data_IF_949521635887
#
_entry.id   IF_949521635887
#
_cell.length_a   1.000
_cell.length_b   1.000
_cell.length_c   1.000
_cell.angle_alpha   90.00
_cell.angle_beta   90.00
_cell.angle_gamma   90.00
#
_symmetry.space_group_name_H-M   'P 1'
#
loop_
_entity.id
_entity.type
_entity.pdbx_description
1 polymer ?
#
# COMPACT_ATOMS: atom_id res chain seq x y z
N UNK A 1 -13.18 -5.76 23.38
CA UNK A 1 -12.80 -5.94 22.63
C UNK A 1 -12.81 -5.70 23.01
N UNK A 2 -12.97 -6.00 23.01
CA UNK A 2 -12.34 -6.53 22.81
C UNK A 2 -12.51 -6.59 22.81
N UNK A 3 -11.92 -7.01 22.87
CA UNK A 3 -11.76 -7.42 22.54
C UNK A 3 -11.34 -8.16 23.07
N UNK A 4 -10.81 -8.96 23.48
CA UNK A 4 -10.81 -9.62 23.24
C UNK A 4 -10.49 -10.58 22.60
N UNK A 5 -10.30 -11.01 22.82
CA UNK A 5 -9.36 -11.61 22.63
C UNK A 5 -8.99 -11.77 22.32
N UNK A 6 -9.24 -12.89 21.90
CA UNK A 6 -9.27 -13.17 21.04
C UNK A 6 -8.88 -12.88 20.42
N UNK A 7 -8.92 -13.03 20.69
CA UNK A 7 -8.92 -12.39 20.46
C UNK A 7 -8.66 -11.97 19.41
N UNK A 8 -8.16 -12.83 19.33
CA UNK A 8 -8.09 -12.29 18.81
C UNK A 8 -7.96 -12.68 17.95
N UNK A 9 -8.28 -13.35 17.87
CA UNK A 9 -8.26 -13.97 17.45
C UNK A 9 -8.32 -13.48 16.54
N UNK A 10 -8.84 -13.75 16.57
CA UNK A 10 -9.49 -13.21 15.57
C UNK A 10 -8.70 -12.34 14.50
N UNK A 11 -8.47 -12.62 14.86
CA UNK A 11 -7.89 -11.64 14.52
C UNK A 11 -8.46 -10.80 13.67
N UNK A 12 -8.55 -10.13 13.94
CA UNK A 12 -8.87 -10.12 12.79
C UNK A 12 -8.27 -9.60 11.97
N UNK A 13 -9.15 -9.52 10.91
CA UNK A 13 -8.04 -9.55 9.32
C UNK A 13 -7.84 -7.94 9.24
N UNK A 14 -6.29 -8.01 9.00
CA UNK A 14 -5.84 -6.64 8.90
C UNK A 14 -6.68 -6.10 7.16
N UNK A 15 -7.12 -6.84 6.47
CA UNK A 15 -7.38 -5.93 5.15
C UNK A 15 -9.07 -5.62 5.40
N UNK A 16 -9.80 -5.96 6.36
CA UNK A 16 -10.75 -5.83 6.74
C UNK A 16 -10.66 -4.73 7.53
N UNK A 17 -10.14 -4.15 7.98
CA UNK A 17 -9.87 -2.88 9.38
C UNK A 17 -8.56 -2.18 8.51
N UNK A 18 -7.72 -2.96 7.29
CA UNK A 18 -6.15 -2.28 7.29
C UNK A 18 -6.51 -0.69 7.14
N UNK A 19 -6.59 0.21 7.60
CA UNK A 19 -6.19 1.30 8.28
C UNK A 19 -4.70 1.24 8.98
N UNK A 20 -3.72 1.40 8.14
CA UNK A 20 -2.39 1.51 8.72
C UNK A 20 -2.38 2.61 9.89
N UNK A 21 -1.70 2.32 11.25
CA UNK A 21 -1.59 3.36 11.68
C UNK A 21 -0.47 3.69 12.74
N UNK A 22 0.35 4.66 11.99
CA UNK A 22 1.97 4.51 12.30
C UNK A 22 2.18 5.70 12.60
N UNK A 23 2.93 6.20 13.87
CA UNK A 23 3.14 7.59 13.92
C UNK A 23 4.66 8.11 12.95
N UNK A 24 4.46 9.39 13.00
CA UNK A 24 5.35 10.17 11.75
C UNK A 24 6.98 9.39 11.90
N UNK A 25 7.27 9.26 12.60
CA UNK A 25 8.63 8.01 13.03
C UNK A 25 8.69 6.88 12.05
N UNK A 26 7.44 6.13 12.78
CA UNK A 26 7.62 4.79 12.49
C UNK A 26 7.18 4.70 10.63
N UNK A 27 6.39 5.87 10.65
CA UNK A 27 6.03 6.11 8.82
C UNK A 27 7.21 6.35 7.83
N UNK A 28 8.12 7.56 8.51
CA UNK A 28 9.26 7.82 8.10
C UNK A 28 10.04 6.90 7.50
N UNK A 29 10.49 6.04 8.97
CA UNK A 29 11.29 4.52 8.77
C UNK A 29 10.72 3.44 8.17
N UNK A 30 9.40 3.26 7.56
CA UNK A 30 8.77 2.32 6.85
C UNK A 30 9.18 2.73 5.24
N UNK A 31 8.96 3.85 4.69
CA UNK A 31 9.06 4.53 3.80
C UNK A 31 10.15 4.63 3.41
N UNK A 32 11.33 4.92 4.67
CA UNK A 32 13.03 4.87 3.93
C UNK A 32 13.05 3.66 3.75
N UNK A 33 13.14 2.13 4.55
CA UNK A 33 12.75 1.18 4.30
C UNK A 33 12.59 0.43 2.92
N UNK A 34 11.59 0.66 2.29
CA UNK A 34 11.09 0.86 1.18
C UNK A 34 12.18 0.96 0.35
N UNK A 35 12.51 2.57 -0.21
CA UNK A 35 13.32 3.35 -1.02
C UNK A 35 14.91 3.02 -0.52
N UNK A 36 15.45 2.23 0.19
CA UNK A 36 16.83 2.05 0.54
C UNK A 36 16.90 0.82 0.67
N UNK A 37 15.93 -0.29 1.48
CA UNK A 37 16.40 -1.07 2.23
C UNK A 37 17.27 -2.45 0.87
N UNK A 38 17.08 -1.83 -0.17
CA UNK A 38 17.58 -2.93 -1.05
C UNK A 38 18.48 -2.81 -1.42
N UNK A 39 19.74 -1.69 -0.89
CA UNK A 39 20.51 -0.88 -1.28
C UNK A 39 21.63 -2.35 -1.33
N UNK A 40 21.33 -2.97 -0.51
CA UNK A 40 22.21 -3.98 0.51
C UNK A 40 22.04 -5.85 -0.42
N UNK A 41 21.21 -5.81 -1.10
CA UNK A 41 21.35 -6.46 -1.83
C UNK A 41 22.01 -6.65 -3.11
N UNK A 42 21.60 -8.05 -3.38
CA UNK A 42 22.19 -8.21 -4.59
C UNK A 42 21.62 -9.36 -5.35
N UNK A 43 22.16 -9.49 -7.05
CA UNK A 43 21.33 -10.20 -7.75
C UNK A 43 20.24 -10.10 -8.19
N UNK A 44 19.06 -11.46 -7.90
CA UNK A 44 17.74 -11.52 -8.04
C UNK A 44 17.14 -10.65 -7.41
N UNK A 45 17.34 -11.18 -6.26
CA UNK A 45 16.52 -9.99 -5.29
C UNK A 45 16.80 -8.27 -5.46
N UNK A 46 17.55 -7.95 -5.64
CA UNK A 46 18.15 -6.47 -5.63
C UNK A 46 17.38 -5.97 -6.92
N UNK A 47 17.27 -6.69 -8.17
CA UNK A 47 16.06 -6.63 -9.42
C UNK A 47 14.90 -6.64 -8.75
N UNK A 48 14.56 -7.59 -8.02
CA UNK A 48 13.08 -7.85 -8.31
C UNK A 48 12.64 -6.39 -7.04
N UNK A 49 13.62 -5.94 -6.03
CA UNK A 49 13.34 -4.93 -5.24
C UNK A 49 13.37 -3.75 -6.09
N UNK A 50 14.59 -3.00 -7.14
CA UNK A 50 14.25 -2.07 -7.88
C UNK A 50 13.06 -2.44 -8.53
N UNK A 51 12.68 -3.50 -8.65
CA UNK A 51 11.12 -3.07 -9.77
C UNK A 51 9.98 -2.87 -9.35
N UNK A 52 9.95 -3.38 -7.75
CA UNK A 52 8.57 -3.19 -7.05
C UNK A 52 8.62 -2.02 -6.46
N UNK A 53 9.93 -1.67 -6.03
CA UNK A 53 9.71 -0.36 -4.89
C UNK A 53 8.55 1.01 -5.14
N UNK A 54 8.67 1.26 -6.37
CA UNK A 54 8.18 2.45 -6.66
C UNK A 54 6.72 2.41 -6.17
N UNK A 55 6.24 1.48 -7.09
CA UNK A 55 4.60 0.52 -6.81
C UNK A 55 4.52 0.62 -5.03
N UNK A 56 5.08 -0.37 -4.60
CA UNK A 56 5.16 -0.45 -3.18
C UNK A 56 4.96 1.25 -2.07
N UNK A 57 5.88 2.03 -2.76
CA UNK A 57 6.18 3.31 -1.61
C UNK A 57 4.86 3.96 -2.16
N UNK A 58 4.92 3.97 -3.66
CA UNK A 58 2.95 4.42 -3.89
C UNK A 58 2.09 3.91 -2.84
N UNK A 59 1.94 2.97 -2.67
CA UNK A 59 0.55 1.85 -2.27
C UNK A 59 0.92 2.23 -0.80
N UNK A 60 2.04 2.13 -0.07
CA UNK A 60 1.86 2.28 1.42
C UNK A 60 1.60 3.72 1.24
N UNK A 61 2.32 4.86 0.93
CA UNK A 61 2.57 5.87 1.12
C UNK A 61 0.74 6.72 0.79
N UNK A 62 0.07 5.78 0.31
CA UNK A 62 -1.43 6.30 0.03
C UNK A 62 -2.19 5.77 1.16
N UNK A 63 -2.04 4.25 1.54
CA UNK A 63 -2.48 3.78 2.62
C UNK A 63 -2.19 4.76 3.96
N UNK A 64 -1.04 4.62 4.04
CA UNK A 64 -0.69 5.73 5.60
C UNK A 64 -1.28 7.06 5.44
N UNK A 65 -1.29 7.93 4.16
CA UNK A 65 -1.90 9.12 4.22
C UNK A 65 -2.91 9.10 4.21
N UNK A 66 -3.70 8.37 3.73
CA UNK A 66 -5.27 8.63 3.57
C UNK A 66 -5.85 8.01 4.37
N UNK A 67 -5.38 6.61 4.66
CA UNK A 67 -6.27 6.22 5.72
C UNK A 67 -7.53 5.37 5.42
N UNK A 68 -7.50 4.70 3.79
CA UNK A 68 -8.39 4.14 2.79
C UNK A 68 -8.00 2.51 3.52
N UNK A 69 -8.82 1.11 3.24
CA UNK A 69 -8.69 0.38 3.95
C UNK A 69 -8.18 -0.46 2.67
N UNK A 70 -6.92 -1.90 2.78
CA UNK A 70 -6.62 -2.29 1.75
C UNK A 70 -7.84 -2.53 0.45
N UNK A 71 -8.79 -3.53 0.67
CA UNK A 71 -9.50 -3.70 -0.50
C UNK A 71 -9.96 -2.02 -0.83
N UNK A 72 -10.41 -0.75 -0.33
CA UNK A 72 -10.37 0.28 -1.19
C UNK A 72 -9.27 0.67 -2.07
N UNK A 73 -7.98 -0.08 -1.66
CA UNK A 73 -6.82 0.67 -2.25
C UNK A 73 -7.07 -0.25 -3.62
N UNK A 74 -7.02 -1.56 -3.07
CA UNK A 74 -6.71 -2.65 -4.49
C UNK A 74 -7.98 -2.37 -5.66
N UNK A 75 -8.77 -1.84 -5.43
CA UNK A 75 -10.42 -1.72 -5.94
C UNK A 75 -10.04 -0.14 -6.89
N UNK A 76 -9.04 0.48 -6.68
CA UNK A 76 -8.82 1.59 -7.45
C UNK A 76 -8.24 1.77 -8.81
N UNK A 77 -9.10 2.08 -9.57
CA UNK A 77 -8.78 2.42 -11.18
C UNK A 77 -7.99 3.77 -11.42
N UNK A 78 -7.04 3.56 -12.25
CA UNK A 78 -6.45 4.91 -13.01
C UNK A 78 -7.10 6.37 -12.85
N UNK A 79 -8.06 6.16 -13.41
CA UNK A 79 -9.30 7.07 -13.28
C UNK A 79 -9.70 8.18 -12.13
N UNK A 80 -9.65 6.79 -11.45
CA UNK A 80 -9.61 7.35 -10.06
C UNK A 80 -9.06 8.34 -9.24
N UNK A 81 -8.44 8.65 -9.62
CA UNK A 81 -7.08 9.82 -9.17
C UNK A 81 -7.23 10.97 -10.00
N UNK A 82 -7.17 11.91 -9.04
CA UNK A 82 -7.50 13.13 -9.55
C UNK A 82 -6.38 14.43 -9.36
N UNK A 83 -5.38 14.35 -10.10
CA UNK A 83 -4.13 15.09 -9.80
C UNK A 83 -4.77 16.90 -9.44
N UNK A 84 -5.50 17.00 -10.35
CA UNK A 84 -6.40 18.60 -10.41
C UNK A 84 -6.68 19.05 -9.16
N UNK A 85 -7.25 17.89 -8.29
CA UNK A 85 -7.75 18.41 -6.54
C UNK A 85 -7.52 17.71 -5.80
N UNK A 86 -5.76 16.62 -6.06
CA UNK A 86 -5.45 15.64 -5.19
C UNK A 86 -6.72 15.06 -4.62
N UNK A 87 -7.26 14.15 -4.81
CA UNK A 87 -8.01 13.17 -4.50
C UNK A 87 -7.93 11.72 -5.40
N UNK A 88 -8.79 10.66 -4.44
CA UNK A 88 -8.95 9.42 -5.02
C UNK A 88 -10.42 9.51 -4.94
N UNK A 89 -11.12 8.79 -5.96
CA UNK A 89 -12.57 8.30 -5.74
C UNK A 89 -12.72 7.38 -5.22
N UNK A 90 -12.96 6.19 -3.79
CA UNK A 90 -12.99 5.36 -3.46
C UNK A 90 -14.54 5.00 -3.26
N UNK A 91 -14.57 3.59 -3.49
CA UNK A 91 -16.10 2.89 -3.18
C UNK A 91 -16.38 2.36 -2.22
N UNK A 92 -16.80 2.51 -1.64
CA UNK A 92 -17.16 1.95 0.36
C UNK A 92 -18.42 1.21 -0.05
N UNK A 93 -18.23 0.44 1.23
CA UNK A 93 -19.37 -0.55 1.26
C UNK A 93 -20.48 -0.09 1.32
N UNK A 94 -21.64 -1.18 0.16
CA UNK A 94 -23.08 -0.41 0.05
C UNK A 94 -22.64 0.02 -1.72
N UNK A 95 -21.55 0.37 -2.11
CA UNK A 95 -21.45 0.84 -3.03
C UNK A 95 -21.26 2.50 -3.05
N UNK A 96 -21.25 2.87 -2.00
CA UNK A 96 -21.18 4.52 -1.51
C UNK A 96 -19.91 4.93 -2.32
N UNK A 97 -19.93 5.83 -2.69
CA UNK A 97 -18.55 6.46 -3.68
C UNK A 97 -18.25 7.67 -2.82
N UNK A 98 -17.13 7.62 -2.31
CA UNK A 98 -16.97 9.11 -1.68
C UNK A 98 -15.35 9.67 -2.31
N UNK A 99 -14.52 10.96 -1.62
CA UNK A 99 -13.36 11.21 -2.65
C UNK A 99 -12.65 11.54 -0.96
N UNK A 100 -11.75 10.87 -1.20
CA UNK A 100 -10.20 11.02 -0.10
C UNK A 100 -9.31 12.25 -0.64
N UNK A 101 -9.20 13.12 0.06
CA UNK A 101 -7.74 14.00 -0.33
C UNK A 101 -6.85 13.32 0.00
N UNK A 102 -5.65 13.71 -0.66
CA UNK A 102 -4.08 13.62 -0.07
C UNK A 102 -3.15 14.60 -0.64
N UNK A 103 -2.13 14.31 -0.08
CA UNK A 103 -0.97 15.64 0.09
C UNK A 103 0.13 15.22 -0.53
N UNK A 104 0.81 16.52 -0.34
CA UNK A 104 1.76 16.14 -1.88
C UNK A 104 2.66 15.00 -1.59
N UNK A 105 3.26 14.46 -0.56
CA UNK A 105 3.88 13.20 -0.39
C UNK A 105 2.77 12.18 -1.21
N UNK A 106 1.77 11.98 -1.22
CA UNK A 106 1.22 11.16 -2.00
C UNK A 106 1.35 11.37 -3.45
N UNK A 107 1.03 12.23 -3.63
CA UNK A 107 0.83 12.85 -4.82
C UNK A 107 2.11 12.63 -5.61
N UNK A 108 3.06 13.06 -5.21
CA UNK A 108 4.47 12.88 -5.43
C UNK A 108 5.28 11.15 -5.81
N UNK A 109 4.60 10.20 -5.02
CA UNK A 109 4.81 8.67 -4.86
C UNK A 109 3.55 8.62 -5.95
N UNK A 110 2.22 8.52 -6.07
CA UNK A 110 1.78 8.03 -7.18
C UNK A 110 2.04 8.29 -8.49
N UNK A 111 2.51 9.70 -8.46
CA UNK A 111 2.86 10.50 -10.11
C UNK A 111 4.30 9.17 -10.72
N UNK A 112 5.17 9.49 -9.66
CA UNK A 112 6.17 8.31 -10.20
C UNK A 112 5.83 6.88 -10.50
N UNK A 113 4.60 6.27 -9.60
CA UNK A 113 4.34 5.09 -10.05
C UNK A 113 3.94 5.10 -11.29
N UNK A 114 2.94 6.08 -11.87
CA UNK A 114 2.02 5.92 -12.84
C UNK A 114 3.19 6.53 -14.05
N UNK A 115 4.30 6.63 -13.73
CA UNK A 115 5.42 6.61 -14.84
C UNK A 115 5.47 5.08 -15.14
N UNK A 116 6.02 4.87 -14.17
CA UNK A 116 6.06 3.34 -14.41
C UNK A 116 5.20 2.50 -14.97
N UNK A 117 4.15 2.49 -14.32
CA UNK A 117 2.52 1.87 -14.51
C UNK A 117 2.57 2.58 -16.30
N UNK A 118 2.35 3.55 -16.59
CA UNK A 118 2.79 3.73 -18.50
C UNK A 118 3.85 2.51 -18.88
N UNK A 119 4.62 2.28 -18.33
CA UNK A 119 5.73 1.22 -19.13
C UNK A 119 5.46 -0.27 -19.64
N UNK A 120 3.82 -0.66 -18.43
CA UNK A 120 3.52 -1.93 -18.07
C UNK A 120 2.18 -1.97 -19.37
N UNK A 121 2.23 -2.92 -19.99
CA UNK A 121 1.05 -4.14 -20.36
C UNK A 121 0.47 -4.73 -19.35
N UNK A 122 -0.85 -4.20 -19.27
CA UNK A 122 -1.69 -4.88 -18.03
C UNK A 122 -2.11 -6.03 -19.07
N UNK A 123 -2.27 -7.58 -18.55
CA UNK A 123 -2.51 -8.30 -18.84
C UNK A 123 -4.76 -8.54 -19.58
N UNK A 124 -5.28 -8.99 -20.41
CA UNK A 124 -6.55 -8.10 -20.84
C UNK A 124 -7.43 -8.44 -19.46
N UNK A 125 -8.21 -7.66 -19.28
CA UNK A 125 -9.60 -7.52 -18.17
C UNK A 125 -8.81 -6.72 -17.16
N UNK A 126 -7.14 -6.23 -17.07
CA UNK A 126 -6.92 -5.53 -16.05
C UNK A 126 -5.85 -4.19 -16.21
N UNK A 127 -6.64 -3.70 -17.19
CA UNK A 127 -6.40 -2.21 -18.12
C UNK A 127 -6.13 -1.38 -17.00
N UNK A 128 -7.54 -0.96 -16.65
CA UNK A 128 -8.06 0.16 -16.15
C UNK A 128 -7.58 -0.10 -14.28
N UNK A 129 -6.65 -1.08 -14.10
CA UNK A 129 -6.15 -1.06 -12.48
C UNK A 129 -4.89 -0.27 -12.31
N UNK A 130 -5.08 0.49 -11.11
CA UNK A 130 -4.31 1.37 -10.49
C UNK A 130 -2.64 0.29 -10.22
N UNK A 131 -3.03 -0.58 -9.04
CA UNK A 131 -1.94 -0.71 -8.74
C UNK A 131 -2.00 -2.49 -9.46
N UNK A 132 -0.75 -2.66 -10.06
CA UNK A 132 -0.49 -4.15 -10.97
C UNK A 132 0.24 -5.06 -9.99
N UNK A 133 0.02 -6.32 -9.69
CA UNK A 133 0.95 -6.90 -9.40
C UNK A 133 2.26 -7.34 -10.85
N UNK A 134 3.31 -8.36 -9.85
CA UNK A 134 4.38 -8.72 -11.25
C UNK A 134 4.32 -9.27 -11.97
N UNK A 135 2.80 -9.85 -12.18
CA UNK A 135 2.29 -10.46 -13.18
C UNK A 135 1.49 -9.99 -14.01
N UNK A 136 1.42 -8.69 -13.70
CA UNK A 136 0.51 -7.43 -14.81
C UNK A 136 -0.91 -7.30 -14.90
N UNK A 137 -1.54 -8.30 -13.78
CA UNK A 137 -2.80 -8.16 -13.07
C UNK A 137 -3.03 -7.12 -11.92
N UNK A 138 -4.46 -6.89 -11.73
CA UNK A 138 -4.74 -6.11 -10.38
C UNK A 138 -4.52 -6.57 -9.36
N UNK A 139 -3.28 -5.66 -8.51
CA UNK A 139 -2.60 -6.40 -7.30
C UNK A 139 -4.29 -6.87 -6.50
N UNK A 140 -4.28 -7.97 -5.30
CA UNK A 140 -5.16 -8.40 -5.01
C UNK A 140 -4.87 -7.93 -3.25
N UNK A 141 -6.20 -8.43 -2.76
CA UNK A 141 -5.28 -7.70 -0.88
C UNK A 141 -4.89 -8.77 -0.32
N UNK A 142 -4.40 -10.05 -0.54
CA UNK A 142 -3.70 -10.64 -0.10
C UNK A 142 -1.89 -10.35 -0.65
N UNK A 143 -1.79 -9.89 -1.42
CA UNK A 143 -0.59 -9.66 -1.48
C UNK A 143 -0.22 -8.31 -1.22
N UNK A 144 -1.38 -7.52 -0.58
CA UNK A 144 -0.92 -5.93 -0.08
C UNK A 144 -0.45 -6.70 1.28
N UNK A 145 -1.34 -7.60 1.92
CA UNK A 145 -1.02 -7.85 3.42
C UNK A 145 0.29 -8.35 3.05
N UNK A 146 0.45 -9.32 2.08
CA UNK A 146 1.98 -9.45 2.29
C UNK A 146 3.20 -8.95 2.32
N UNK A 147 2.74 -7.80 1.56
CA UNK A 147 3.91 -7.12 0.98
C UNK A 147 3.86 -6.21 2.21
N UNK A 148 2.98 -5.25 3.25
CA UNK A 148 3.35 -4.83 4.16
C UNK A 148 3.82 -5.47 5.63
N UNK A 149 3.08 -6.97 5.76
CA UNK A 149 3.94 -7.97 6.58
C UNK A 149 5.66 -7.99 6.14
N UNK A 150 6.01 -8.02 4.77
CA UNK A 150 7.48 -8.32 4.88
C UNK A 150 8.17 -6.74 5.04
N UNK A 151 7.05 -5.86 4.66
CA UNK A 151 8.53 -4.39 5.12
C UNK A 151 8.44 -4.37 6.71
N UNK A 152 7.22 -4.70 7.39
CA UNK A 152 6.98 -4.42 8.76
C UNK A 152 8.10 -5.60 9.61
N UNK A 153 8.48 -6.32 9.17
CA UNK A 153 8.82 -7.60 9.98
C UNK A 153 10.49 -7.33 9.92
N UNK A 154 11.01 -6.63 8.83
CA UNK A 154 12.26 -6.34 8.70
C UNK A 154 12.65 -4.77 9.62
N UNK A 155 11.39 -3.66 9.59
CA UNK A 155 11.86 -2.85 10.56
C UNK A 155 11.63 -3.11 11.99
N UNK A 156 10.85 -4.20 12.30
CA UNK A 156 10.37 -5.10 13.75
C UNK A 156 11.48 -5.07 14.44
N UNK A 157 12.41 -5.90 13.49
CA UNK A 157 13.66 -6.20 14.24
C UNK A 157 14.40 -4.64 14.76
N UNK A 158 14.25 -3.76 14.19
CA UNK A 158 15.14 -2.97 15.16
C UNK A 158 14.16 -2.26 16.02
N UNK A 159 12.87 -2.65 16.27
CA UNK A 159 12.08 -2.41 17.66
C UNK A 159 11.43 -1.10 16.97
N UNK A 160 11.29 -0.58 16.07
CA UNK A 160 10.48 0.48 15.51
C UNK A 160 9.18 0.45 15.45
N UNK A 161 8.66 -0.98 14.64
CA UNK A 161 7.70 -0.35 14.50
C UNK A 161 7.06 -2.15 15.39
N UNK A 162 5.74 -2.24 15.54
CA UNK A 162 5.71 -3.52 16.45
C UNK A 162 4.64 -4.17 15.96
N UNK A 163 4.27 -5.59 15.62
CA UNK A 163 2.95 -6.30 15.21
C UNK A 163 1.55 -5.26 15.13
N UNK A 164 1.43 -5.07 16.30
CA UNK A 164 0.16 -4.51 16.81
C UNK A 164 -0.54 -3.32 16.36
N UNK A 165 0.97 -1.80 15.74
CA UNK A 165 0.90 -1.03 15.18
C UNK A 165 0.11 -1.07 13.82
N UNK A 166 0.48 -2.79 13.35
CA UNK A 166 -0.22 -2.61 11.87
C UNK A 166 -1.61 -3.29 12.13
N UNK A 167 -2.01 -3.61 13.13
CA UNK A 167 -3.24 -4.33 13.20
C UNK A 167 -4.50 -3.33 13.68
N UNK A 168 -4.60 -2.42 13.98
CA UNK A 168 -5.72 -1.59 14.05
C UNK A 168 -5.70 -0.35 13.18
#
# INVERSE_FOLDING_TARGET
IQTNPSVLVNMPKIHDKAIIRLDADETAMLLDFIEHGGDELSGQKKVYWEKTKVRDLALITLLVGTGIRVSECVGLDITDVDFKNNGIKVVRKGGNEMIVYFGDEVESALRDYLAVREGITPLAGHENALFLSTQRKRIGIKAVENLVKKYASQITGTKKITPHKLRS
#
